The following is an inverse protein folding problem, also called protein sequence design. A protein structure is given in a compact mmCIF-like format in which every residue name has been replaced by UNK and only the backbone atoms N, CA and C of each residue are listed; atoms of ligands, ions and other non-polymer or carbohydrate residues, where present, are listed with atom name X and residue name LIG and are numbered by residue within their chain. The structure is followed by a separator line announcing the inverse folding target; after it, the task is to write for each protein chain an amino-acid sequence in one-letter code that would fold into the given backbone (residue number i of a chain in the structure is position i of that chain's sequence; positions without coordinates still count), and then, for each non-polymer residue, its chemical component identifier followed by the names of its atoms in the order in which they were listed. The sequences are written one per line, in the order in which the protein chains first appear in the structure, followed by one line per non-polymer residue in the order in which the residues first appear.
data_IF_073833956440
#
_entry.id   IF_073833956440
#
_cell.length_a   1.000
_cell.length_b   1.000
_cell.length_c   1.000
_cell.angle_alpha   90.00
_cell.angle_beta   90.00
_cell.angle_gamma   90.00
#
_symmetry.space_group_name_H-M   'P 1'
#
loop_
_entity.id
_entity.type
_entity.pdbx_description
1 polymer ?
#
# COMPACT_ATOMS: atom_id res chain seq x y z
N UNK A 1 -1.87 -11.03 6.16
CA UNK A 1 -2.98 -9.73 5.97
C UNK A 1 -2.48 -8.84 6.90
N UNK A 2 -2.54 -9.50 8.12
CA UNK A 2 -2.92 -9.21 9.73
C UNK A 2 -1.04 -8.20 9.79
N UNK A 3 0.06 -8.51 9.35
CA UNK A 3 1.09 -7.74 8.63
C UNK A 3 0.55 -5.76 8.64
N UNK A 4 0.09 -6.38 7.91
CA UNK A 4 -0.17 -4.97 7.29
C UNK A 4 -1.01 -4.41 8.24
N UNK A 5 -1.88 -4.37 8.85
CA UNK A 5 -2.21 -3.74 9.94
C UNK A 5 -1.31 -3.62 11.32
N UNK A 6 -0.06 -4.36 11.03
CA UNK A 6 0.96 -3.76 12.44
C UNK A 6 1.95 -3.10 12.02
N UNK A 7 2.60 -3.16 10.84
CA UNK A 7 3.57 -2.74 10.42
C UNK A 7 3.53 -1.45 9.17
N UNK A 8 2.42 -1.46 8.57
CA UNK A 8 1.60 0.03 7.76
C UNK A 8 1.50 1.09 8.48
N UNK A 9 2.07 2.35 7.81
CA UNK A 9 1.81 3.37 8.11
C UNK A 9 0.61 4.16 7.43
N UNK A 10 0.04 4.94 7.98
CA UNK A 10 -0.59 5.66 6.80
C UNK A 10 -0.55 6.51 5.83
N UNK A 11 -0.61 6.63 4.75
CA UNK A 11 0.00 7.10 3.58
C UNK A 11 0.82 6.45 2.57
N UNK A 12 0.63 5.13 2.75
CA UNK A 12 1.28 4.22 2.03
C UNK A 12 0.65 3.59 0.48
N UNK A 13 1.78 3.19 -0.24
CA UNK A 13 1.14 2.56 -1.29
C UNK A 13 2.02 0.53 -1.24
N UNK A 14 0.16 0.52 -1.04
CA UNK A 14 0.58 -1.43 -0.84
C UNK A 14 0.12 -1.95 -2.38
N UNK A 15 1.78 -2.79 -2.20
CA UNK A 15 2.15 -3.79 -3.61
C UNK A 15 1.15 -5.01 -3.29
N UNK A 16 0.48 -5.83 -4.01
CA UNK A 16 -0.02 -7.02 -3.61
C UNK A 16 -0.60 -7.93 -4.84
N UNK A 17 -0.28 -9.08 -4.12
CA UNK A 17 -0.81 -10.26 -5.06
C UNK A 17 -1.52 -10.72 -5.16
N UNK A 18 -2.76 -10.16 -4.06
CA UNK A 18 -4.22 -10.66 -3.60
C UNK A 18 -4.91 -9.65 -4.01
N UNK A 19 -6.33 -10.62 -4.36
CA UNK A 19 -7.25 -9.50 -5.52
C UNK A 19 -8.76 -9.62 -4.78
N UNK A 20 -8.38 -9.84 -3.17
CA UNK A 20 -10.28 -10.02 -3.44
C UNK A 20 -10.19 -8.98 -2.47
N UNK A 21 -11.79 -8.92 -1.59
CA UNK A 21 -11.93 -7.66 -1.41
C UNK A 21 -11.79 -7.40 0.04
N UNK A 22 -10.78 -8.26 1.09
CA UNK A 22 -10.19 -8.66 2.26
C UNK A 22 -9.22 -7.39 1.46
N UNK A 23 -8.79 -7.43 0.71
CA UNK A 23 -7.05 -6.08 0.39
C UNK A 23 -7.75 -4.73 0.91
N UNK A 24 -9.04 -4.31 0.07
CA UNK A 24 -9.60 -3.29 0.18
C UNK A 24 -9.96 -2.75 1.78
N UNK A 25 -10.63 -3.60 2.97
CA UNK A 25 -10.64 -3.26 3.62
C UNK A 25 -9.43 -3.06 4.91
N UNK A 26 -8.34 -3.75 4.85
CA UNK A 26 -7.29 -3.69 5.37
C UNK A 26 -6.52 -3.14 5.02
N UNK A 27 -6.82 -2.14 4.05
CA UNK A 27 -6.32 -0.91 3.23
C UNK A 27 -7.12 0.23 4.41
N UNK A 28 -7.98 0.13 3.90
CA UNK A 28 -8.95 1.09 4.54
C UNK A 28 -8.89 1.55 5.89
N UNK A 29 -8.38 -0.08 6.78
CA UNK A 29 -8.39 0.02 8.18
C UNK A 29 -6.62 0.74 8.28
N UNK A 30 -5.88 0.77 7.48
CA UNK A 30 -4.52 0.71 8.03
C UNK A 30 -4.17 2.04 7.54
N UNK A 31 -5.07 2.87 6.83
CA UNK A 31 -5.33 4.00 6.49
C UNK A 31 -3.88 4.22 4.89
N UNK A 32 -3.75 3.29 3.95
CA UNK A 32 -3.23 3.11 2.84
C UNK A 32 -3.94 4.10 1.74
N UNK A 33 -3.06 4.71 1.10
CA UNK A 33 -3.26 5.62 0.10
C UNK A 33 -3.50 5.03 -0.94
N UNK A 34 -2.81 3.90 -1.76
CA UNK A 34 -3.65 3.18 -3.14
C UNK A 34 -3.07 1.57 -2.83
N UNK A 35 -3.58 1.07 -3.65
CA UNK A 35 -3.20 -0.44 -3.99
C UNK A 35 -2.91 -0.20 -5.60
N UNK A 36 -1.82 -1.28 -5.38
CA UNK A 36 -1.17 -1.92 -6.85
C UNK A 36 -1.38 -3.46 -6.85
N UNK A 37 -1.98 -3.65 -7.58
CA UNK A 37 -1.84 -5.35 -7.90
C UNK A 37 -1.03 -5.51 -9.11
N UNK A 38 -0.62 -6.34 -8.62
CA UNK A 38 1.26 -7.11 -9.53
C UNK A 38 0.98 -8.05 -10.17
N UNK A 39 1.73 -8.31 -11.19
CA UNK A 39 1.56 -9.94 -12.66
C UNK A 39 0.29 -9.52 -13.58
N UNK A 40 -0.46 -8.53 -13.48
CA UNK A 40 -1.19 -7.88 -14.41
C UNK A 40 -2.34 -8.90 -13.77
N UNK A 41 -2.67 -9.08 -12.12
CA UNK A 41 -3.62 -9.32 -11.63
C UNK A 41 -4.64 -8.21 -12.00
N UNK A 42 -5.57 -8.45 -12.36
CA UNK A 42 -7.01 -8.02 -12.15
C UNK A 42 -7.89 -8.24 -11.19
N UNK A 43 -8.15 -7.22 -10.43
CA UNK A 43 -9.44 -7.73 -9.23
C UNK A 43 -10.61 -8.15 -9.82
N UNK A 44 -11.54 -8.61 -9.13
CA UNK A 44 -13.06 -9.41 -9.83
C UNK A 44 -14.17 -7.55 -8.94
N UNK A 45 -15.14 -7.69 -10.20
CA UNK A 45 -15.95 -6.97 -10.14
C UNK A 45 -16.18 -6.10 -8.62
N UNK A 46 -16.95 -7.14 -7.50
CA UNK A 46 -17.16 -6.79 -6.10
C UNK A 46 -15.70 -6.00 -5.41
N UNK A 47 -14.43 -6.43 -6.02
CA UNK A 47 -13.35 -5.91 -5.44
C UNK A 47 -13.31 -4.18 -5.64
N UNK A 48 -13.41 -4.12 -7.14
CA UNK A 48 -13.20 -2.62 -7.99
C UNK A 48 -14.47 -1.94 -7.09
N UNK A 49 -15.68 -2.36 -6.93
CA UNK A 49 -16.78 -1.59 -6.02
C UNK A 49 -16.85 -1.04 -4.49
N UNK A 50 -15.97 -2.46 -4.13
CA UNK A 50 -15.99 -1.96 -2.46
C UNK A 50 -14.52 -1.11 -2.41
N UNK A 51 -13.55 -0.77 -3.36
CA UNK A 51 -12.61 -0.09 -2.98
C UNK A 51 -13.19 1.56 -3.63
N UNK A 52 -14.45 1.72 -4.82
CA UNK A 52 -14.89 2.78 -5.08
C UNK A 52 -15.84 3.50 -3.72
N UNK A 53 -16.48 2.54 -3.24
CA UNK A 53 -17.22 2.71 -2.16
C UNK A 53 -16.59 3.37 -0.97
N UNK A 54 -15.31 2.81 -0.89
CA UNK A 54 -13.89 3.71 0.19
C UNK A 54 -13.43 4.38 0.00
N UNK A 55 -13.17 4.96 -1.32
CA UNK A 55 -12.46 5.84 -2.10
C UNK A 55 -11.05 5.39 -1.80
N UNK A 56 -10.51 4.40 -2.35
CA UNK A 56 -9.08 3.44 -2.09
C UNK A 56 -8.78 3.70 -4.34
N UNK A 57 -7.51 3.95 -4.47
CA UNK A 57 -7.53 3.88 -5.85
C UNK A 57 -7.28 2.41 -6.03
N UNK A 58 -7.13 2.43 -7.01
CA UNK A 58 -6.23 0.92 -7.54
C UNK A 58 -5.62 0.78 -8.79
N UNK A 59 -4.78 0.73 -8.97
CA UNK A 59 -3.60 0.00 -10.18
C UNK A 59 -3.84 -1.39 -10.60
N UNK A 60 -3.02 -1.67 -11.53
CA UNK A 60 -2.19 -3.12 -11.88
C UNK A 60 -1.10 -2.32 -12.94
N UNK A 61 -0.15 -3.50 -12.76
CA UNK A 61 0.76 -3.53 -12.95
C UNK A 61 1.17 -4.56 -13.72
N UNK A 62 2.09 -5.27 -15.11
CA UNK A 62 2.50 -6.11 -15.79
C UNK A 62 3.83 -6.67 -14.39
N UNK A 63 4.26 -5.93 -13.94
CA UNK A 63 5.61 -6.42 -13.37
C UNK A 63 5.49 -7.23 -12.31
N UNK A 64 6.33 -8.21 -11.65
CA UNK A 64 6.76 -8.83 -10.48
C UNK A 64 6.61 -7.81 -9.63
N UNK A 65 5.90 -8.59 -8.05
CA UNK A 65 5.91 -7.58 -7.01
C UNK A 65 7.65 -6.99 -6.87
N UNK A 66 8.59 -7.40 -6.91
CA UNK A 66 10.04 -7.03 -6.67
C UNK A 66 10.22 -5.88 -7.70
N UNK A 67 10.19 -6.56 -8.88
CA UNK A 67 10.59 -5.54 -10.14
C UNK A 67 9.38 -3.98 -9.70
N UNK A 68 8.04 -4.00 -9.40
CA UNK A 68 7.13 -2.84 -8.54
C UNK A 68 8.34 -1.92 -7.75
N UNK A 69 8.47 -3.05 -6.95
CA UNK A 69 9.17 -2.29 -5.48
C UNK A 69 10.69 -1.51 -6.32
N UNK A 70 11.56 -2.52 -6.82
CA UNK A 70 12.83 -1.65 -7.45
C UNK A 70 12.61 -0.62 -8.48
N UNK A 71 11.68 -0.37 -9.30
CA UNK A 71 11.12 0.33 -10.14
C UNK A 71 10.37 1.58 -9.26
N UNK A 72 10.03 1.55 -8.12
CA UNK A 72 9.61 2.79 -7.45
C UNK A 72 10.82 3.15 -6.71
N UNK A 73 10.97 2.56 -6.14
CA UNK A 73 12.56 2.89 -5.21
C UNK A 73 13.41 3.81 -6.07
N UNK A 74 14.18 3.36 -7.07
CA UNK A 74 14.89 3.76 -8.23
C UNK A 74 14.24 5.44 -8.75
N UNK A 75 12.61 5.21 -8.61
CA UNK A 75 12.00 6.61 -9.11
C UNK A 75 11.60 7.38 -7.95
N UNK A 76 12.50 6.90 -6.90
CA UNK A 76 12.10 8.40 -5.47
C UNK A 76 11.11 8.02 -4.50
N UNK A 77 10.45 6.96 -4.85
CA UNK A 77 9.64 6.47 -3.72
C UNK A 77 10.11 5.72 -2.40
N UNK A 78 10.03 6.48 -0.92
CA UNK A 78 10.96 5.57 -0.20
C UNK A 78 9.76 4.59 0.10
N UNK A 79 10.47 3.26 0.91
CA UNK A 79 9.58 2.11 1.66
C UNK A 79 9.15 2.87 3.03
N UNK A 80 8.22 2.49 3.90
CA UNK A 80 8.01 2.78 4.67
C UNK A 80 8.84 1.71 6.01
N UNK A 81 9.95 1.90 5.67
CA UNK A 81 10.66 0.77 6.20
C UNK A 81 11.63 1.35 7.40
N UNK A 82 11.73 2.65 7.97
CA UNK A 82 12.85 2.46 9.19
C UNK A 82 11.74 2.16 10.35
N UNK A 83 12.15 0.75 11.17
CA UNK A 83 11.68 0.92 12.15
C UNK A 83 12.62 1.19 12.69
N UNK A 84 11.75 2.79 13.99
CA UNK A 84 12.30 3.06 15.03
C UNK A 84 11.81 2.55 15.83
N UNK A 85 12.67 1.35 16.39
CA UNK A 85 12.13 0.46 17.55
C UNK A 85 12.00 1.09 19.09
N UNK A 86 12.44 2.17 18.65
CA UNK A 86 12.48 3.32 20.22
C UNK A 86 11.26 4.70 19.66
N UNK A 87 10.60 4.78 18.84
CA UNK A 87 9.89 5.49 18.68
C UNK A 87 7.91 5.34 18.85
N UNK A 88 7.69 6.06 19.95
CA UNK A 88 6.17 6.30 19.87
C UNK A 88 5.75 5.76 18.44
N UNK A 89 4.18 4.79 18.45
CA UNK A 89 3.56 4.75 17.88
C UNK A 89 3.06 5.83 16.67
N UNK A 90 3.74 6.66 16.05
CA UNK A 90 3.06 7.88 15.14
C UNK A 90 1.68 7.55 14.55
N UNK A 91 0.75 7.89 15.26
CA UNK A 91 -0.69 7.70 15.00
C UNK A 91 -1.22 9.35 14.33
N UNK A 92 -0.79 9.70 13.13
CA UNK A 92 -2.08 10.43 12.35
C UNK A 92 -0.80 12.08 12.47
N UNK A 93 0.58 12.09 11.96
CA UNK A 93 1.52 12.83 11.27
C UNK A 93 2.16 12.77 9.82
N UNK A 94 1.93 13.67 8.75
CA UNK A 94 2.83 13.25 7.57
C UNK A 94 4.24 13.12 7.86
N UNK A 95 4.73 12.30 7.61
CA UNK A 95 5.92 11.88 7.93
C UNK A 95 6.59 12.51 6.48
N UNK A 96 7.23 13.55 7.07
CA UNK A 96 8.05 14.69 6.39
C UNK A 96 8.94 13.87 5.78
N UNK A 97 9.29 13.81 4.79
CA UNK A 97 10.47 12.84 4.27
C UNK A 97 11.50 13.83 3.94
N UNK A 98 12.91 13.55 4.75
CA UNK A 98 13.76 14.55 5.13
C UNK A 98 14.24 14.40 2.93
N UNK A 99 13.90 15.92 2.80
CA UNK A 99 14.46 16.37 1.68
C UNK A 99 15.71 16.26 1.25
N UNK A 100 16.48 15.35 0.60
CA UNK A 100 18.16 15.48 -0.21
C UNK A 100 17.77 16.04 -1.41
#
# INVERSE_FOLDING_TARGET
MSDVLTFTHAGTLLLTGLTNPQVIRTADTAGISAIVFVRGKFPPPETITLAEEINIPLLTSRYTMYECCGRLYKAGLPSCGLFDLSAPRQQGAPSACPTA
#
